data_IF_318586964351
#
_entry.id   IF_318586964351
#
_cell.length_a   1.000
_cell.length_b   1.000
_cell.length_c   1.000
_cell.angle_alpha   90.00
_cell.angle_beta   90.00
_cell.angle_gamma   90.00
#
_symmetry.space_group_name_H-M   'P 1'
#
loop_
_entity.id
_entity.type
_entity.pdbx_description
1 polymer ?
#
# COMPACT_ATOMS: atom_id res chain seq x y z
N UNK A 1 -6.28 6.31 5.24
CA UNK A 1 -5.49 6.83 6.26
C UNK A 1 -4.93 5.21 6.18
N UNK A 2 -5.25 4.18 6.47
CA UNK A 2 -4.61 3.07 6.97
C UNK A 2 -3.80 2.61 5.59
N UNK A 3 -3.78 2.87 4.31
CA UNK A 3 -3.27 3.03 3.00
C UNK A 3 -1.73 3.39 3.62
N UNK A 4 -1.37 4.47 4.35
CA UNK A 4 -0.27 5.08 4.82
C UNK A 4 0.78 4.20 5.54
N UNK A 5 -0.25 3.12 6.30
CA UNK A 5 0.76 1.88 6.95
C UNK A 5 1.82 0.98 5.78
N UNK A 6 1.41 0.93 4.64
CA UNK A 6 1.93 0.13 3.47
C UNK A 6 2.89 1.23 2.76
N UNK A 7 2.42 2.18 2.53
CA UNK A 7 3.11 3.46 1.39
C UNK A 7 3.92 4.28 1.88
N UNK A 8 3.77 4.20 3.12
CA UNK A 8 5.73 5.16 4.30
C UNK A 8 6.16 4.50 4.56
N UNK A 9 5.93 3.12 4.64
CA UNK A 9 7.36 2.38 4.70
C UNK A 9 8.36 2.02 3.39
N UNK A 10 7.14 1.54 2.56
CA UNK A 10 7.89 1.25 0.89
C UNK A 10 9.11 2.57 0.54
N UNK A 11 7.81 3.94 0.87
CA UNK A 11 8.84 4.62 0.63
C UNK A 11 10.07 4.94 1.09
N UNK A 12 9.94 4.73 2.88
CA UNK A 12 10.96 4.71 3.51
C UNK A 12 12.26 3.68 3.08
N UNK A 13 11.70 2.51 2.03
CA UNK A 13 12.49 1.87 1.85
C UNK A 13 13.56 2.08 0.47
N UNK A 14 12.80 2.39 -0.11
CA UNK A 14 12.54 2.92 -1.78
C UNK A 14 14.29 4.36 -1.08
N UNK A 15 13.90 4.80 -0.27
CA UNK A 15 14.71 6.07 -0.18
C UNK A 15 15.93 5.67 0.72
N UNK A 16 16.12 4.83 1.40
CA UNK A 16 17.37 4.52 2.07
C UNK A 16 18.85 4.39 1.26
N UNK A 17 18.61 4.07 -0.33
CA UNK A 17 20.31 3.83 -0.54
C UNK A 17 20.61 5.56 -0.92
N UNK A 18 19.86 6.01 -0.75
CA UNK A 18 20.21 7.85 -0.88
C UNK A 18 20.28 8.65 0.12
N UNK A 19 19.96 7.96 1.80
CA UNK A 19 20.82 8.41 2.90
C UNK A 19 21.94 8.03 3.24
N UNK A 20 22.72 8.07 4.22
CA UNK A 20 23.78 8.13 5.25
C UNK A 20 23.21 6.69 5.93
N UNK A 21 23.96 5.80 6.18
CA UNK A 21 23.80 4.60 6.83
C UNK A 21 23.43 4.55 7.20
N UNK A 22 23.98 5.58 8.65
CA UNK A 22 23.58 5.64 9.57
C UNK A 22 22.64 5.94 10.14
N UNK A 23 21.50 6.51 8.87
CA UNK A 23 20.13 6.84 9.10
C UNK A 23 18.84 5.83 8.85
N UNK A 24 20.18 4.35 8.27
CA UNK A 24 18.96 3.11 7.65
C UNK A 24 18.19 2.95 9.23
N UNK A 25 18.73 2.55 9.83
CA UNK A 25 18.16 1.65 11.16
C UNK A 25 17.17 2.60 11.96
N UNK A 26 17.54 3.83 12.04
CA UNK A 26 16.86 4.80 12.76
C UNK A 26 15.54 5.12 11.67
N UNK A 27 15.37 5.07 10.17
CA UNK A 27 14.43 5.39 9.33
C UNK A 27 13.39 4.18 9.74
N UNK A 28 13.90 2.51 9.50
CA UNK A 28 13.69 1.55 10.07
C UNK A 28 12.67 1.51 10.89
N UNK A 29 13.03 2.07 12.01
CA UNK A 29 12.65 2.23 13.30
C UNK A 29 11.27 3.21 13.19
N UNK A 30 11.08 4.37 12.52
CA UNK A 30 10.51 5.30 12.26
C UNK A 30 9.28 4.51 11.70
N UNK A 31 9.55 4.09 10.71
CA UNK A 31 8.41 3.57 9.35
C UNK A 31 7.77 2.80 10.18
N UNK A 32 8.17 1.32 10.82
CA UNK A 32 8.14 0.52 11.96
C UNK A 32 6.81 1.13 12.87
N UNK A 33 7.10 1.96 13.64
CA UNK A 33 6.61 2.74 14.87
C UNK A 33 5.31 3.25 14.22
N UNK A 34 5.33 3.96 13.00
CA UNK A 34 4.42 4.56 12.23
C UNK A 34 3.53 3.87 11.72
N UNK A 35 3.60 2.94 11.20
CA UNK A 35 2.84 1.80 10.48
C UNK A 35 1.93 0.93 11.87
N UNK A 36 3.21 0.38 13.07
CA UNK A 36 1.99 0.49 14.07
C UNK A 36 0.60 1.32 14.81
N UNK A 37 1.18 2.55 14.72
CA UNK A 37 0.20 3.71 15.12
C UNK A 37 -0.83 3.42 14.30
N UNK A 38 -0.56 4.01 13.57
CA UNK A 38 -1.87 3.83 12.12
C UNK A 38 -2.64 2.78 11.90
N UNK A 39 -2.25 1.50 11.98
CA UNK A 39 -2.48 0.40 11.74
C UNK A 39 -3.59 0.00 13.56
N UNK A 40 -3.03 0.44 14.59
CA UNK A 40 -3.87 0.35 15.93
C UNK A 40 -4.86 1.60 15.64
N UNK A 41 -4.42 2.64 15.65
CA UNK A 41 -5.65 3.60 15.45
C UNK A 41 -7.01 3.79 14.48
N UNK A 42 -6.33 2.85 12.95
CA UNK A 42 -7.41 2.98 12.45
C UNK A 42 -8.00 1.76 11.73
N UNK A 43 -7.13 0.37 12.55
CA UNK A 43 -7.41 -0.93 11.46
C UNK A 43 -8.90 -1.04 12.38
N UNK A 44 -9.79 -2.09 11.60
CA UNK A 44 -11.04 -2.37 11.98
C UNK A 44 -10.73 -3.60 12.72
N UNK A 45 -11.67 -3.90 13.97
CA UNK A 45 -11.71 -4.98 15.09
C UNK A 45 -11.65 -6.33 14.62
N UNK A 46 -12.24 -6.32 13.04
CA UNK A 46 -12.18 -7.92 12.64
C UNK A 46 -11.97 -7.20 11.17
N UNK A 47 -10.95 -7.67 10.43
CA UNK A 47 -10.29 -7.77 8.86
C UNK A 47 -11.24 -8.55 7.93
N UNK A 48 -11.32 -7.61 6.74
CA UNK A 48 -12.04 -8.72 5.85
C UNK A 48 -11.28 -9.83 5.09
N UNK A 49 -12.19 -11.03 5.00
CA UNK A 49 -11.57 -12.27 4.51
C UNK A 49 -11.08 -11.77 2.99
N UNK A 50 -9.73 -12.04 3.21
CA UNK A 50 -8.76 -11.88 1.38
C UNK A 50 -9.19 -12.78 0.18
N UNK A 51 -10.00 -14.07 1.06
CA UNK A 51 -10.51 -15.19 -0.06
C UNK A 51 -11.92 -14.98 -0.51
N UNK A 52 -12.72 -14.05 -0.03
CA UNK A 52 -13.61 -13.57 -0.45
C UNK A 52 -13.79 -13.03 -1.82
N UNK A 53 -12.77 -12.33 -1.92
CA UNK A 53 -12.23 -11.02 -3.04
C UNK A 53 -10.90 -11.38 -3.72
N UNK A 54 -10.50 -12.44 -3.50
CA UNK A 54 -9.61 -13.17 -4.36
C UNK A 54 -10.75 -13.91 -5.51
N UNK A 55 -11.15 -13.26 -6.19
CA UNK A 55 -12.12 -13.84 -7.59
C UNK A 55 -11.79 -13.82 -8.56
N UNK A 56 -10.30 -13.68 -9.57
CA UNK A 56 -9.77 -14.05 -10.05
C UNK A 56 -8.23 -12.94 -10.01
N UNK A 57 -7.26 -13.92 -11.18
CA UNK A 57 -5.93 -12.98 -10.40
C UNK A 57 -6.05 -11.90 -11.06
N UNK A 58 -5.06 -10.73 -10.55
CA UNK A 58 -4.85 -9.63 -10.88
C UNK A 58 -3.85 -9.30 -11.68
N UNK A 59 -3.94 -8.69 -12.72
CA UNK A 59 -2.32 -8.83 -13.92
C UNK A 59 -1.98 -6.82 -13.32
N UNK A 60 -0.32 -7.34 -12.97
CA UNK A 60 -0.24 -5.92 -12.09
C UNK A 60 -0.18 -4.87 -13.17
N UNK A 61 -0.20 -5.15 -14.64
CA UNK A 61 0.13 -4.03 -15.15
C UNK A 61 -1.51 -3.24 -15.68
N UNK A 62 -2.40 -4.19 -15.48
CA UNK A 62 -3.53 -3.68 -15.60
C UNK A 62 -4.08 -2.58 -14.77
N UNK A 63 -4.06 -3.33 -13.65
CA UNK A 63 -4.11 -3.36 -11.88
C UNK A 63 -3.29 -1.42 -12.11
N UNK A 64 -2.41 -1.18 -12.13
CA UNK A 64 -1.13 0.45 -12.56
C UNK A 64 -1.96 1.18 -13.15
N UNK A 65 -2.36 1.36 -14.72
CA UNK A 65 -3.05 1.35 -15.42
C UNK A 65 -4.44 2.13 -15.36
N UNK A 66 -5.43 0.90 -14.35
CA UNK A 66 -6.44 1.08 -13.59
C UNK A 66 -6.45 2.19 -12.85
N UNK A 67 -5.18 2.48 -11.77
CA UNK A 67 -4.56 3.00 -10.99
C UNK A 67 -4.74 4.37 -11.11
N UNK A 68 -3.79 4.84 -12.16
CA UNK A 68 -3.52 5.93 -13.26
C UNK A 68 -4.76 6.46 -13.55
N UNK A 69 -5.80 5.89 -13.83
CA UNK A 69 -6.80 6.38 -14.94
C UNK A 69 -7.58 6.73 -13.34
N UNK A 70 -7.49 6.36 -12.67
CA UNK A 70 -8.56 6.80 -11.11
C UNK A 70 -7.93 8.17 -10.07
N UNK A 71 -6.66 8.21 -10.76
CA UNK A 71 -5.93 9.66 -10.58
C UNK A 71 -6.30 10.02 -8.78
N UNK A 72 -6.87 9.56 -8.08
CA UNK A 72 -6.44 9.42 -6.53
C UNK A 72 -5.04 9.51 -6.03
N UNK A 73 -4.17 9.75 -5.59
CA UNK A 73 -3.43 10.08 -4.44
C UNK A 73 -2.88 8.82 -4.24
N UNK A 74 -3.73 8.19 -2.98
CA UNK A 74 -3.51 7.24 -2.22
C UNK A 74 -3.98 5.97 -3.04
N UNK A 75 -4.55 5.90 -4.12
CA UNK A 75 -4.70 4.29 -4.88
C UNK A 75 -3.64 4.64 -6.05
N UNK A 76 -3.21 5.06 -6.52
CA UNK A 76 -2.31 4.94 -7.29
C UNK A 76 -1.24 4.46 -6.43
N UNK A 77 -0.57 5.25 -5.16
CA UNK A 77 0.71 4.83 -4.09
C UNK A 77 0.73 3.41 -3.45
N UNK A 78 -0.72 3.15 -3.39
CA UNK A 78 -1.58 1.94 -2.46
C UNK A 78 -1.02 0.85 -3.80
N UNK A 79 -1.23 1.49 -4.77
CA UNK A 79 -1.21 -0.12 -6.07
C UNK A 79 -0.01 0.23 -6.68
N UNK A 80 1.20 0.58 -6.94
CA UNK A 80 2.67 0.36 -6.73
C UNK A 80 3.43 -0.05 -5.53
N UNK A 81 2.96 0.25 -4.20
CA UNK A 81 3.33 -0.40 -3.15
C UNK A 81 3.23 -2.05 -3.39
N UNK A 82 1.74 -2.54 -3.72
CA UNK A 82 1.48 -3.61 -3.79
C UNK A 82 1.92 -4.76 -4.88
N UNK A 83 2.70 -3.98 -5.65
CA UNK A 83 3.20 -4.33 -6.86
C UNK A 83 4.47 -4.92 -6.67
N UNK A 84 5.11 -4.13 -5.91
CA UNK A 84 6.84 -4.64 -4.74
C UNK A 84 6.37 -5.38 -4.29
N UNK A 85 5.26 -5.69 -3.50
CA UNK A 85 4.80 -6.83 -2.87
C UNK A 85 4.66 -8.33 -4.22
N UNK A 86 3.84 -8.00 -4.69
CA UNK A 86 3.79 -8.96 -5.96
C UNK A 86 2.66 -10.40 -5.46
N UNK A 87 2.31 -10.19 -3.98
CA UNK A 87 1.48 -11.46 -3.79
C UNK A 87 0.02 -11.26 -4.11
N UNK A 88 -0.85 -12.41 -4.13
CA UNK A 88 -2.00 -12.52 -4.91
C UNK A 88 -2.70 -11.86 -3.52
N UNK A 89 -2.79 -11.37 -2.56
CA UNK A 89 -3.31 -10.58 -1.27
C UNK A 89 -2.73 -8.96 -1.87
N UNK A 90 -1.25 -8.99 -1.75
CA UNK A 90 -1.21 -7.33 -2.34
C UNK A 90 -2.07 -6.97 -3.53
N UNK A 91 -1.86 -7.76 -4.20
CA UNK A 91 -2.85 -7.50 -5.94
C UNK A 91 -4.13 -7.42 -5.72
N UNK A 92 -5.14 -8.53 -4.71
CA UNK A 92 -6.13 -7.73 -4.35
C UNK A 92 -6.43 -6.95 -3.83
N UNK A 93 -5.66 -6.20 -2.52
CA UNK A 93 -5.96 -5.06 -1.73
C UNK A 93 -6.02 -4.08 -2.78
N UNK A 94 -4.79 -4.01 -3.63
CA UNK A 94 -5.10 -2.94 -4.92
C UNK A 94 -6.08 -2.81 -5.19
N UNK A 95 -6.80 -3.41 -5.92
CA UNK A 95 -8.09 -3.25 -6.53
C UNK A 95 -8.96 -3.25 -5.96
N UNK A 96 -9.31 -3.83 -4.73
CA UNK A 96 -10.24 -3.30 -3.63
C UNK A 96 -9.75 -1.88 -3.66
N UNK A 97 -8.61 -0.89 -3.15
CA UNK A 97 -8.68 0.17 -3.35
C UNK A 97 -9.24 1.34 -4.24
N UNK A 98 -9.01 0.51 -5.53
CA UNK A 98 -9.22 1.60 -6.96
C UNK A 98 -10.82 1.47 -6.42
N UNK A 99 -11.24 0.91 -6.24
CA UNK A 99 -13.30 0.41 -6.49
C UNK A 99 -13.86 1.26 -5.07
N UNK A 100 -12.61 1.08 -3.67
CA UNK A 100 -13.06 1.96 -2.17
C UNK A 100 -13.00 3.21 -2.14
N UNK A 101 -12.25 4.12 -2.85
CA UNK A 101 -11.81 5.15 -3.09
C UNK A 101 -12.08 6.17 -4.41
N UNK A 102 -12.78 7.46 -3.92
CA UNK A 102 -13.37 8.15 -4.83
C UNK A 102 -12.36 8.63 -5.80
N UNK A 103 -12.23 8.36 -7.17
CA UNK A 103 -11.66 8.86 -8.30
C UNK A 103 -10.98 10.55 -8.20
N UNK A 104 -10.36 11.07 -8.24
CA UNK A 104 -10.10 12.52 -8.54
C UNK A 104 -11.05 13.39 -9.49
N UNK A 105 -11.21 12.76 -10.43
CA UNK A 105 -11.90 13.46 -11.73
C UNK A 105 -13.45 12.82 -12.10
#
# INVERSE_FOLDING_TARGET
MLVHAATAPNAVLRTLPALPDTLWVPSLHAAWAASAAVTSAYGPREALPVAEHLTAPQEAEELFVRAAAHGDDHTIKFTDTALDVGDAAALTAAGRAIELNTPAW
#
